data_IF_831044805012
#
_entry.id   IF_831044805012
#
_cell.length_a   1.000
_cell.length_b   1.000
_cell.length_c   1.000
_cell.angle_alpha   90.00
_cell.angle_beta   90.00
_cell.angle_gamma   90.00
#
_symmetry.space_group_name_H-M   'P 1'
#
loop_
_entity.id
_entity.type
_entity.pdbx_description
1 polymer ?
#
# COMPACT_ATOMS: atom_id res chain seq x y z
N UNK A 1 3.98 0.62 -12.98
CA UNK A 1 3.72 -0.71 -12.19
C UNK A 1 4.75 -1.29 -11.70
N UNK A 2 4.51 -1.69 -10.21
CA UNK A 2 6.08 -2.34 -9.52
C UNK A 2 6.20 -3.26 -9.49
N UNK A 3 6.33 -3.75 -11.24
CA UNK A 3 6.61 -5.34 -11.58
C UNK A 3 7.93 -5.91 -11.06
N UNK A 4 8.96 -5.08 -10.90
CA UNK A 4 10.00 -5.95 -10.19
C UNK A 4 10.14 -6.19 -8.97
N UNK A 5 8.56 -5.85 -8.17
CA UNK A 5 8.76 -6.30 -6.63
C UNK A 5 7.59 -7.24 -6.12
N UNK A 6 7.06 -7.41 -7.30
CA UNK A 6 5.60 -8.22 -7.00
C UNK A 6 5.55 -9.46 -6.42
N UNK A 7 6.79 -9.96 -6.52
CA UNK A 7 7.26 -11.54 -6.07
C UNK A 7 7.25 -11.46 -4.55
N UNK A 8 8.50 -10.40 -4.53
CA UNK A 8 8.70 -10.24 -2.99
C UNK A 8 8.15 -9.49 -2.25
N UNK A 9 6.73 -8.85 -2.96
CA UNK A 9 5.46 -8.42 -2.34
C UNK A 9 4.39 -9.03 -1.66
N UNK A 10 4.49 -9.88 -2.82
CA UNK A 10 3.59 -11.82 -2.57
C UNK A 10 4.19 -12.52 -1.42
N UNK A 11 5.63 -12.93 -1.18
CA UNK A 11 6.55 -13.72 -0.51
C UNK A 11 5.98 -12.55 0.96
N UNK A 12 6.50 -11.22 1.17
CA UNK A 12 6.38 -10.53 2.12
C UNK A 12 5.06 -10.77 2.85
N UNK A 13 3.67 -10.71 1.81
CA UNK A 13 2.68 -11.06 2.27
C UNK A 13 2.51 -11.83 3.09
N UNK A 14 2.67 -12.97 2.61
CA UNK A 14 2.42 -14.49 3.53
C UNK A 14 3.75 -14.41 4.82
N UNK A 15 4.81 -14.03 4.74
CA UNK A 15 5.54 -14.29 5.85
C UNK A 15 5.25 -13.52 6.64
N UNK A 16 4.59 -11.96 6.15
CA UNK A 16 4.49 -10.88 7.21
C UNK A 16 3.15 -10.58 7.22
N UNK A 17 2.47 -10.72 8.34
CA UNK A 17 0.93 -10.75 8.67
C UNK A 17 0.76 -8.83 8.97
N UNK A 18 1.71 -8.08 9.11
CA UNK A 18 2.07 -6.77 9.29
C UNK A 18 1.65 -6.22 7.77
N UNK A 19 2.60 -6.54 6.99
CA UNK A 19 2.57 -6.37 5.61
C UNK A 19 1.22 -6.79 5.07
N UNK A 20 0.84 -7.68 4.96
CA UNK A 20 -0.75 -8.30 4.46
C UNK A 20 -1.44 -7.04 5.22
N UNK A 21 -1.70 -6.55 6.27
CA UNK A 21 -2.62 -5.64 6.94
C UNK A 21 -2.62 -4.32 5.97
N UNK A 22 -1.19 -3.91 6.08
CA UNK A 22 -0.94 -2.80 5.05
C UNK A 22 -1.64 -2.40 4.11
N UNK A 23 -1.19 -3.67 3.03
CA UNK A 23 -1.66 -4.05 1.97
C UNK A 23 -3.06 -3.80 2.03
N UNK A 24 -4.09 -4.33 2.81
CA UNK A 24 -5.14 -4.50 2.65
C UNK A 24 -5.94 -3.45 2.66
N UNK A 25 -5.11 -2.59 4.45
CA UNK A 25 -5.22 -0.97 4.16
C UNK A 25 -5.62 0.03 3.19
N UNK A 26 -4.34 -0.31 2.43
CA UNK A 26 -4.06 0.69 1.01
C UNK A 26 -5.10 0.17 0.06
N UNK A 27 -5.96 -1.17 -0.44
CA UNK A 27 -6.76 -1.37 -1.01
C UNK A 27 -7.98 -1.44 -0.34
N UNK A 28 -8.58 -0.96 0.47
CA UNK A 28 -9.99 -0.42 1.12
C UNK A 28 -9.65 1.14 1.10
N UNK A 29 -8.48 1.74 1.38
CA UNK A 29 -8.68 3.36 0.92
C UNK A 29 -8.07 3.76 -0.50
N UNK A 30 -7.77 2.55 -1.36
CA UNK A 30 -8.01 2.88 -2.59
C UNK A 30 -9.62 2.89 -3.25
N UNK A 31 -10.06 1.87 -2.80
CA UNK A 31 -11.73 1.76 -3.21
C UNK A 31 -12.39 2.88 -2.46
N UNK A 32 -11.99 3.06 -1.52
CA UNK A 32 -13.00 4.28 -0.40
C UNK A 32 -12.48 5.33 -1.25
N UNK A 33 -11.50 5.55 -1.82
CA UNK A 33 -10.84 7.09 -2.40
C UNK A 33 -11.78 7.09 -4.10
N UNK A 34 -12.20 5.65 -4.27
CA UNK A 34 -12.59 5.75 -6.21
C UNK A 34 -14.41 5.87 -5.61
N UNK A 35 -15.22 5.37 -4.70
CA UNK A 35 -16.26 5.56 -4.05
C UNK A 35 -16.49 7.19 -3.67
N UNK A 36 -15.25 7.69 -3.18
CA UNK A 36 -15.75 9.22 -2.93
C UNK A 36 -15.80 10.04 -4.16
N UNK A 37 -14.84 9.38 -5.04
CA UNK A 37 -14.29 10.46 -6.32
C UNK A 37 -15.68 9.78 -7.17
N UNK A 38 -16.40 9.10 -7.32
CA UNK A 38 -17.60 8.66 -8.08
C UNK A 38 -18.98 9.14 -7.03
N UNK A 39 -18.74 9.48 -6.09
CA UNK A 39 -20.24 9.82 -5.14
C UNK A 39 -19.83 11.82 -5.21
N UNK A 40 -18.78 12.30 -5.78
CA UNK A 40 -18.28 13.53 -5.83
C UNK A 40 -18.42 14.32 -4.27
N UNK A 41 -18.02 13.31 -3.72
CA UNK A 41 -17.56 13.79 -2.20
C UNK A 41 -16.49 14.94 -2.34
N UNK A 42 -15.96 15.07 -0.49
CA UNK A 42 -15.12 16.72 -0.26
C UNK A 42 -14.11 16.01 -0.90
N UNK A 43 -13.57 17.36 -1.82
CA UNK A 43 -12.31 16.95 -2.01
C UNK A 43 -11.15 16.75 -1.44
N UNK A 44 -11.38 17.45 -0.03
CA UNK A 44 -10.21 17.59 0.95
C UNK A 44 -9.89 16.23 1.68
N UNK A 45 -11.45 15.69 1.69
CA UNK A 45 -11.43 14.36 2.12
C UNK A 45 -10.65 13.14 1.26
N UNK A 46 -10.71 13.05 -0.03
CA UNK A 46 -9.68 12.66 -1.32
C UNK A 46 -8.76 12.97 -0.92
N UNK A 47 -8.26 14.00 -0.96
CA UNK A 47 -6.96 14.74 -1.08
C UNK A 47 -6.57 13.62 0.40
N UNK A 48 -7.11 14.19 1.23
CA UNK A 48 -6.60 13.37 2.76
C UNK A 48 -6.66 11.42 2.50
N UNK A 49 -7.31 10.97 2.33
CA UNK A 49 -7.10 9.48 2.03
C UNK A 49 -5.89 9.08 0.66
N UNK A 50 -5.77 10.43 -0.71
CA UNK A 50 -4.69 10.03 -1.44
C UNK A 50 -3.22 10.39 -0.78
N UNK A 51 -3.31 11.02 0.11
CA UNK A 51 -2.05 11.25 1.43
C UNK A 51 -1.77 9.86 1.77
N UNK A 52 -2.76 8.63 2.68
CA UNK A 52 -2.29 8.20 3.75
C UNK A 52 -2.43 7.14 2.27
N UNK A 53 -2.67 7.12 1.62
CA UNK A 53 -2.51 5.60 0.54
C UNK A 53 -1.23 6.38 0.16
N UNK A 54 -0.58 7.26 -0.08
CA UNK A 54 1.12 7.28 -0.31
C UNK A 54 1.83 6.96 0.56
N UNK A 55 1.31 6.94 2.53
CA UNK A 55 2.13 7.12 3.04
C UNK A 55 2.23 5.21 3.03
N UNK A 56 0.92 4.71 2.97
CA UNK A 56 1.17 2.92 3.21
C UNK A 56 1.81 2.75 2.10
N UNK A 57 2.02 3.33 0.60
CA UNK A 57 2.69 2.80 -0.23
C UNK A 57 4.71 2.72 0.40
N UNK A 58 4.75 3.78 0.70
CA UNK A 58 5.76 4.23 1.44
C UNK A 58 6.21 3.27 2.83
N UNK A 59 5.61 3.08 3.37
CA UNK A 59 5.79 1.39 4.15
C UNK A 59 5.69 0.71 3.44
N UNK A 60 4.76 0.02 2.99
CA UNK A 60 5.01 -1.10 1.48
C UNK A 60 6.23 -1.20 1.00
N UNK A 61 6.82 -0.08 0.57
CA UNK A 61 8.54 0.09 0.06
C UNK A 61 9.28 0.04 1.25
N UNK A 62 9.30 0.48 2.62
CA UNK A 62 10.30 0.27 3.56
C UNK A 62 10.66 -1.29 4.00
N UNK A 63 9.19 -1.75 3.90
CA UNK A 63 9.06 -3.29 4.04
C UNK A 63 10.14 -3.89 3.06
N UNK A 64 9.61 -3.49 1.55
CA UNK A 64 10.54 -4.33 1.15
C UNK A 64 12.32 -4.13 0.48
N UNK A 65 12.54 -2.35 1.51
CA UNK A 65 13.89 -2.11 1.22
C UNK A 65 14.61 -3.32 2.19
N UNK A 66 13.40 -3.37 3.85
CA UNK A 66 14.43 -4.31 4.60
C UNK A 66 14.37 -5.64 4.60
N UNK A 67 13.19 -6.48 4.00
CA UNK A 67 13.60 -7.70 3.52
C UNK A 67 14.57 -8.13 2.28
N UNK A 68 15.06 -6.94 1.26
CA UNK A 68 16.15 -6.95 0.65
C UNK A 68 17.41 -6.87 1.28
N UNK A 69 17.39 -6.35 2.29
CA UNK A 69 18.69 -6.50 2.99
C UNK A 69 18.69 -7.46 4.12
N UNK A 70 17.92 -7.87 4.69
CA UNK A 70 17.71 -8.62 5.42
C UNK A 70 18.04 -10.42 4.46
N UNK A 71 17.53 -10.40 3.52
CA UNK A 71 17.71 -11.13 2.72
C UNK A 71 19.58 -11.39 1.84
N UNK A 72 19.88 -10.28 1.47
CA UNK A 72 21.21 -10.08 0.62
C UNK A 72 20.91 -10.00 -0.39
N UNK A 73 19.73 -9.62 -1.06
CA UNK A 73 19.14 -9.10 -2.49
C UNK A 73 19.57 -8.12 -2.78
#
# INVERSE_FOLDING_TARGET
MFNEHRDIIAELKQQDAHFQSVFDKHNELDQEIVDLEKNFADQFEIEAKKKDKLKLKDEVYSYIVKYKKENNL
#
